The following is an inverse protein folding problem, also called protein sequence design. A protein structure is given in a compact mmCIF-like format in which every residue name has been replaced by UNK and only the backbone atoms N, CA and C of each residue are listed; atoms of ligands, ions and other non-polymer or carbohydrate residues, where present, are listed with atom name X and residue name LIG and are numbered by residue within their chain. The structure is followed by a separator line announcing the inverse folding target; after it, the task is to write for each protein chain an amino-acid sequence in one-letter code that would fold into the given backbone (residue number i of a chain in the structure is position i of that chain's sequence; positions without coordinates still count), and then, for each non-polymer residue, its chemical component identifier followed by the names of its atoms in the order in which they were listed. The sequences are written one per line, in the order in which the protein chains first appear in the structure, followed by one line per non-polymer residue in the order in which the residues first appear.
data_IF_931885975127
#
_entry.id   IF_931885975127
#
_cell.length_a   1.000
_cell.length_b   1.000
_cell.length_c   1.000
_cell.angle_alpha   90.00
_cell.angle_beta   90.00
_cell.angle_gamma   90.00
#
_symmetry.space_group_name_H-M   'P 1'
#
loop_
_entity.id
_entity.type
_entity.pdbx_description
1 polymer ?
#
# COMPACT_ATOMS: atom_id res chain seq x y z
N UNK A 1 69.30 6.89 -22.42
CA UNK A 1 70.10 7.63 -22.90
C UNK A 1 69.13 8.10 -24.24
N UNK A 2 68.90 9.35 -24.96
CA UNK A 2 68.46 9.57 -25.94
C UNK A 2 66.82 9.73 -26.80
N UNK A 3 66.47 11.04 -26.30
CA UNK A 3 64.94 11.49 -26.89
C UNK A 3 66.11 11.84 -28.87
N UNK A 4 64.64 11.61 -29.38
CA UNK A 4 64.33 12.74 -30.47
C UNK A 4 63.03 12.55 -31.02
N UNK A 5 62.83 14.15 -31.14
CA UNK A 5 60.83 14.24 -31.93
C UNK A 5 61.55 13.84 -33.37
N UNK A 6 60.33 13.57 -33.91
CA UNK A 6 59.56 14.79 -34.62
C UNK A 6 58.40 13.87 -35.90
N UNK A 7 57.39 14.57 -36.57
CA UNK A 7 56.00 14.01 -36.94
C UNK A 7 55.16 15.18 -36.85
N UNK A 8 54.94 16.09 -36.70
CA UNK A 8 53.60 16.87 -37.04
C UNK A 8 53.25 16.39 -38.52
N UNK A 9 51.79 15.60 -38.41
CA UNK A 9 50.86 15.96 -40.03
C UNK A 9 49.25 15.95 -38.95
N UNK A 10 48.99 17.16 -39.27
CA UNK A 10 47.39 17.74 -39.39
C UNK A 10 46.41 16.90 -40.05
N UNK A 11 45.81 16.42 -39.18
CA UNK A 11 44.29 15.56 -39.50
C UNK A 11 43.27 16.23 -38.94
N UNK A 12 42.02 16.28 -40.07
CA UNK A 12 41.31 17.22 -40.10
C UNK A 12 40.08 16.55 -39.19
N UNK A 13 39.44 17.75 -38.56
CA UNK A 13 37.80 17.85 -37.15
C UNK A 13 37.25 17.03 -38.13
N UNK A 14 36.63 15.96 -37.10
CA UNK A 14 35.10 16.16 -37.65
C UNK A 14 34.61 15.22 -36.16
N UNK A 15 34.04 16.39 -35.40
CA UNK A 15 33.10 16.19 -34.32
C UNK A 15 31.88 16.27 -34.60
N UNK A 16 31.16 14.82 -34.99
CA UNK A 16 29.80 14.32 -34.58
C UNK A 16 29.35 14.76 -33.71
N UNK A 17 28.89 15.67 -33.30
CA UNK A 17 27.81 15.72 -32.56
C UNK A 17 26.62 15.62 -33.01
N UNK A 18 26.11 13.64 -32.68
CA UNK A 18 25.26 13.31 -32.65
C UNK A 18 23.82 13.88 -31.74
N UNK A 19 23.16 15.03 -31.76
CA UNK A 19 22.41 15.50 -31.84
C UNK A 19 21.30 13.62 -31.42
N UNK A 20 21.39 12.98 -30.18
CA UNK A 20 20.94 11.93 -29.73
C UNK A 20 19.40 13.00 -28.90
N UNK A 21 18.50 12.99 -29.68
CA UNK A 21 17.10 13.39 -29.02
C UNK A 21 17.01 12.52 -28.40
N UNK A 22 16.90 12.60 -27.17
CA UNK A 22 15.69 11.81 -26.24
C UNK A 22 14.45 11.35 -26.80
N UNK A 23 14.32 10.80 -27.65
CA UNK A 23 12.89 10.16 -28.12
C UNK A 23 12.27 9.83 -26.91
N UNK A 24 11.80 10.68 -25.93
CA UNK A 24 10.76 10.29 -25.29
C UNK A 24 9.60 9.47 -26.14
N UNK A 25 9.40 7.98 -25.92
CA UNK A 25 8.42 7.33 -26.05
C UNK A 25 7.87 7.50 -24.75
N UNK A 26 6.87 7.95 -25.29
CA UNK A 26 5.50 8.53 -24.13
C UNK A 26 5.12 6.83 -24.42
N UNK A 27 5.24 5.99 -23.42
CA UNK A 27 4.76 4.75 -22.97
C UNK A 27 3.17 5.20 -23.20
N UNK A 28 2.48 4.97 -24.39
CA UNK A 28 0.90 5.15 -24.10
C UNK A 28 0.36 4.25 -23.22
N UNK A 29 -0.03 4.48 -22.07
CA UNK A 29 -0.64 3.71 -21.59
C UNK A 29 -2.14 3.30 -22.16
N UNK A 30 -1.97 2.00 -22.58
CA UNK A 30 -2.80 1.33 -23.37
C UNK A 30 -4.66 1.72 -22.57
N UNK A 31 -4.88 2.52 -23.08
CA UNK A 31 -6.16 2.46 -22.91
C UNK A 31 -6.86 1.01 -23.24
N UNK A 32 -6.83 0.63 -21.70
CA UNK A 32 -7.00 -0.46 -21.43
C UNK A 32 -8.78 -0.26 -21.35
N UNK A 33 -9.54 -0.15 -22.20
CA UNK A 33 -11.04 0.39 -22.60
C UNK A 33 -11.58 -0.59 -21.79
N UNK A 34 -12.69 -0.25 -20.88
CA UNK A 34 -13.15 -1.24 -20.04
C UNK A 34 -14.04 -2.17 -20.53
N UNK A 35 -14.37 -3.33 -20.70
CA UNK A 35 -14.55 -3.66 -21.60
C UNK A 35 -16.52 -3.78 -21.22
N UNK A 36 -16.99 -3.01 -22.02
CA UNK A 36 -19.15 -3.12 -21.51
C UNK A 36 -19.79 -4.44 -21.34
N UNK A 37 -19.32 -5.37 -22.05
CA UNK A 37 -19.82 -6.66 -21.57
C UNK A 37 -18.86 -7.54 -20.52
N UNK A 38 -18.48 -7.34 -20.21
CA UNK A 38 -17.76 -7.81 -18.53
C UNK A 38 -18.93 -7.68 -17.60
N UNK A 39 -18.82 -9.09 -16.80
CA UNK A 39 -20.31 -9.06 -16.27
C UNK A 39 -19.27 -8.23 -15.03
N UNK A 40 -19.87 -7.06 -14.57
CA UNK A 40 -20.53 -6.69 -13.56
C UNK A 40 -20.36 -7.13 -12.46
N UNK A 41 -20.39 -8.12 -11.17
CA UNK A 41 -20.77 -8.34 -10.10
C UNK A 41 -21.33 -7.05 -9.50
N UNK A 42 -22.44 -6.67 -9.39
CA UNK A 42 -22.96 -6.14 -8.45
C UNK A 42 -23.23 -6.25 -7.32
N UNK A 43 -22.31 -7.85 -6.95
CA UNK A 43 -22.43 -7.77 -5.28
C UNK A 43 -21.92 -6.71 -4.07
N UNK A 44 -22.40 -6.16 -4.03
CA UNK A 44 -21.85 -5.04 -2.78
C UNK A 44 -20.83 -5.60 -2.16
N UNK A 45 -19.49 -4.85 -2.18
CA UNK A 45 -18.17 -4.99 -1.50
C UNK A 45 -19.30 -4.74 0.27
N UNK A 46 -19.34 -5.25 0.61
CA UNK A 46 -20.11 -5.47 2.44
C UNK A 46 -18.58 -6.06 3.18
N UNK A 47 -17.75 -5.51 3.29
CA UNK A 47 -16.61 -6.24 4.12
C UNK A 47 -16.78 -5.86 5.81
N UNK A 48 -17.89 -5.69 5.71
CA UNK A 48 -18.41 -4.73 7.90
C UNK A 48 -17.92 -3.81 8.08
N UNK A 49 -16.81 -2.92 7.44
CA UNK A 49 -16.22 -1.56 7.67
C UNK A 49 -17.25 -0.82 8.70
N UNK A 50 -18.68 -1.01 8.57
CA UNK A 50 -19.34 0.00 9.18
C UNK A 50 -19.99 -0.64 10.54
N UNK A 51 -19.66 -1.87 10.46
CA UNK A 51 -19.93 -2.50 11.82
C UNK A 51 -18.69 -2.44 12.60
N UNK A 52 -17.36 -2.21 12.09
CA UNK A 52 -16.12 -2.01 13.04
C UNK A 52 -16.44 -0.76 13.42
N UNK A 53 -16.67 0.54 12.51
CA UNK A 53 -17.03 1.80 13.01
C UNK A 53 -17.69 2.07 14.42
N UNK A 54 -19.06 0.92 14.87
CA UNK A 54 -19.73 1.23 15.98
C UNK A 54 -18.84 0.61 17.28
N UNK A 55 -17.01 -0.46 17.20
CA UNK A 55 -16.90 -0.99 18.04
C UNK A 55 -15.96 0.16 18.84
N UNK A 56 -16.40 0.19 20.27
CA UNK A 56 -15.01 0.87 21.34
C UNK A 56 -13.91 0.62 21.24
N UNK A 57 -12.32 1.75 21.55
CA UNK A 57 -11.46 1.04 22.10
C UNK A 57 -11.62 1.52 23.22
N UNK A 58 -11.04 0.13 24.24
CA UNK A 58 -11.69 0.56 25.80
C UNK A 58 -10.50 0.92 26.14
N UNK A 59 -9.25 0.55 26.01
CA UNK A 59 -7.92 0.31 26.82
C UNK A 59 -6.72 -0.29 25.81
N UNK A 60 -5.70 0.16 26.05
CA UNK A 60 -4.56 -0.81 24.89
C UNK A 60 -3.41 -0.84 26.62
N UNK A 61 -2.64 -1.87 26.60
CA UNK A 61 -1.81 -2.24 27.45
C UNK A 61 -0.41 -2.74 26.61
N UNK A 62 0.59 -2.12 26.86
CA UNK A 62 1.90 -2.59 26.21
C UNK A 62 2.99 -2.89 27.05
N UNK A 63 3.77 -4.20 27.09
CA UNK A 63 5.42 -4.51 27.37
C UNK A 63 6.07 -4.35 26.55
N UNK A 64 7.37 -4.69 27.13
CA UNK A 64 8.62 -4.60 26.22
C UNK A 64 8.13 -5.55 24.86
N UNK A 65 7.58 -7.41 24.84
CA UNK A 65 7.31 -7.49 23.92
C UNK A 65 6.28 -8.39 23.65
N UNK A 66 5.28 -7.24 24.31
CA UNK A 66 3.92 -7.64 24.36
C UNK A 66 3.10 -6.52 23.60
N UNK A 67 1.91 -6.65 22.86
CA UNK A 67 0.80 -5.41 22.83
C UNK A 67 -0.54 -6.13 22.83
N UNK A 68 -1.41 -5.30 23.57
CA UNK A 68 -2.65 -5.94 23.66
C UNK A 68 -3.98 -4.97 23.68
N UNK A 69 -5.45 -4.87 23.36
CA UNK A 69 -6.26 -3.54 23.33
C UNK A 69 -7.33 -4.59 23.70
N UNK A 70 -8.26 -4.17 24.23
CA UNK A 70 -9.63 -4.13 24.70
C UNK A 70 -10.47 -3.34 23.68
N UNK A 71 -11.50 -4.21 23.54
CA UNK A 71 -12.83 -3.58 22.71
C UNK A 71 -13.71 -3.91 22.89
N UNK A 72 -14.64 -3.06 23.18
CA UNK A 72 -16.20 -3.61 23.56
C UNK A 72 -17.05 -3.07 21.93
N UNK A 73 -17.84 -4.69 21.95
CA UNK A 73 -18.65 -4.73 20.33
C UNK A 73 -19.72 -3.95 21.33
N UNK A 74 -20.82 -3.50 20.09
CA UNK A 74 -22.12 -3.71 20.30
C UNK A 74 -22.95 -4.82 20.85
N UNK A 75 -23.49 -4.33 21.93
CA UNK A 75 -24.18 -4.92 22.56
C UNK A 75 -23.13 -5.61 23.75
N UNK A 76 -22.64 -4.60 24.26
CA UNK A 76 -21.74 -3.99 25.34
C UNK A 76 -20.42 -5.60 26.05
N UNK A 77 -20.36 -6.69 24.22
CA UNK A 77 -19.19 -7.33 24.70
C UNK A 77 -17.68 -7.59 24.68
N UNK A 78 -16.96 -7.33 25.74
CA UNK A 78 -15.74 -7.17 25.33
C UNK A 78 -14.67 -8.08 25.03
N UNK A 79 -13.87 -7.50 24.04
CA UNK A 79 -12.93 -8.75 23.32
C UNK A 79 -11.12 -8.05 23.68
N UNK A 80 -10.40 -9.23 24.35
CA UNK A 80 -9.53 -8.90 23.74
C UNK A 80 -8.80 -9.04 22.26
N UNK A 81 -7.80 -7.93 21.89
CA UNK A 81 -7.07 -8.01 20.78
C UNK A 81 -5.85 -8.43 20.95
N UNK A 82 -4.59 -8.89 20.07
CA UNK A 82 -3.48 -8.61 19.85
C UNK A 82 -2.82 -8.18 18.72
N UNK A 83 -2.06 -8.58 17.89
CA UNK A 83 -1.46 -8.14 16.34
C UNK A 83 -2.03 -9.57 15.43
N UNK A 84 -2.07 -9.59 14.60
CA UNK A 84 -2.60 -10.46 13.79
C UNK A 84 -3.97 -11.30 14.70
N UNK A 85 -4.62 -10.63 15.26
CA UNK A 85 -6.14 -10.98 15.41
C UNK A 85 -7.25 -10.49 14.54
N UNK A 86 -7.79 -11.79 14.07
CA UNK A 86 -9.01 -11.37 13.06
C UNK A 86 -10.28 -11.21 13.89
N UNK A 87 -10.69 -9.99 12.94
CA UNK A 87 -11.89 -9.45 13.42
C UNK A 87 -13.20 -9.68 12.30
N UNK A 88 -14.31 -9.72 12.44
CA UNK A 88 -15.31 -10.35 11.13
C UNK A 88 -14.22 -11.29 10.26
N UNK A 89 -14.81 -11.31 9.04
CA UNK A 89 -13.91 -12.47 8.60
C UNK A 89 -12.80 -12.17 7.86
N UNK A 90 -12.43 -10.51 7.18
CA UNK A 90 -11.08 -10.37 6.91
C UNK A 90 -10.66 -9.04 7.27
N UNK A 91 -10.91 -8.81 8.64
CA UNK A 91 -9.87 -7.61 9.18
C UNK A 91 -8.68 -8.27 10.16
N UNK A 92 -7.56 -7.74 9.86
CA UNK A 92 -6.41 -8.19 10.76
C UNK A 92 -6.39 -7.23 11.57
N UNK A 93 -5.84 -6.95 13.05
CA UNK A 93 -4.67 -6.27 13.45
C UNK A 93 -3.45 -6.00 12.91
N UNK A 94 -3.29 -5.11 12.99
CA UNK A 94 -1.61 -4.80 12.22
C UNK A 94 -1.07 -4.15 13.18
N UNK A 95 -1.58 -3.22 14.32
CA UNK A 95 -0.58 -2.44 14.68
C UNK A 95 -1.73 -1.76 15.95
N UNK A 96 -0.57 -2.05 17.29
CA UNK A 96 -1.46 -1.61 18.52
C UNK A 96 -1.02 -0.22 19.19
N UNK A 97 -1.88 0.61 18.77
CA UNK A 97 -0.89 2.10 19.47
C UNK A 97 -1.42 2.04 20.69
N UNK A 98 -1.07 3.19 21.72
CA UNK A 98 -1.36 3.79 23.28
C UNK A 98 -2.90 3.96 22.99
N UNK A 99 -3.70 4.44 22.12
CA UNK A 99 -4.95 5.32 21.83
C UNK A 99 -5.61 4.82 20.71
N UNK A 100 -4.79 4.08 20.19
CA UNK A 100 -5.68 3.45 18.47
C UNK A 100 -5.33 2.13 18.36
N UNK A 101 -5.61 1.83 17.35
CA UNK A 101 -5.75 0.09 16.98
C UNK A 101 -6.08 0.35 15.53
N UNK A 102 -4.76 -0.04 14.50
CA UNK A 102 -4.86 -0.01 13.15
C UNK A 102 -5.64 -1.60 12.59
N UNK A 103 -6.58 -1.85 11.60
CA UNK A 103 -6.82 -3.01 11.16
C UNK A 103 -6.71 -3.42 9.95
N UNK A 104 -6.12 -3.97 8.86
CA UNK A 104 -6.21 -3.90 7.55
C UNK A 104 -6.75 -4.82 6.77
N UNK A 105 -7.60 -4.83 5.84
CA UNK A 105 -8.74 -5.59 5.54
C UNK A 105 -7.68 -6.53 4.63
N UNK A 106 -7.71 -7.79 4.57
CA UNK A 106 -6.84 -9.24 4.19
C UNK A 106 -8.17 -10.04 3.68
N UNK A 107 -8.76 -10.00 1.96
CA UNK A 107 -9.40 -10.92 1.43
C UNK A 107 -8.22 -11.05 -0.13
N UNK A 108 -8.21 -12.41 0.42
CA UNK A 108 -7.54 -12.63 -0.99
C UNK A 108 -8.32 -13.51 -2.74
N UNK A 109 -9.19 -13.01 -2.11
CA UNK A 109 -10.37 -13.85 -3.41
C UNK A 109 -10.79 -12.53 -3.51
N UNK A 110 -11.40 -11.29 -3.36
CA UNK A 110 -11.67 -10.43 -3.24
C UNK A 110 -11.08 -8.74 -3.06
N UNK A 111 -10.23 -8.33 -3.86
CA UNK A 111 -10.16 -7.19 -3.94
C UNK A 111 -11.04 -6.07 -4.26
N UNK A 112 -11.61 -5.87 -3.53
CA UNK A 112 -12.66 -4.70 -3.68
C UNK A 112 -11.83 -3.18 -3.98
N UNK A 113 -12.38 -2.74 -4.99
CA UNK A 113 -11.90 -1.30 -5.35
C UNK A 113 -12.08 -0.49 -4.27
N UNK A 114 -10.98 0.09 -3.60
CA UNK A 114 -11.29 1.35 -2.99
C UNK A 114 -11.18 0.06 -1.25
N UNK A 115 -10.71 -0.59 -1.40
CA UNK A 115 -10.85 -1.31 0.24
C UNK A 115 -9.27 -1.25 1.39
N UNK A 116 -8.70 -0.42 0.17
CA UNK A 116 -7.15 -0.66 0.60
C UNK A 116 -7.01 0.13 1.76
N UNK A 117 -7.49 1.16 2.43
CA UNK A 117 -7.88 1.98 3.51
C UNK A 117 -7.69 1.20 4.69
N UNK A 118 -6.49 0.99 5.63
CA UNK A 118 -6.75 0.74 6.96
C UNK A 118 -8.20 1.30 7.70
N UNK A 119 -8.74 0.29 8.37
CA UNK A 119 -9.46 1.14 9.79
C UNK A 119 -8.97 1.45 11.17
N UNK A 120 -8.73 2.47 11.99
CA UNK A 120 -8.35 2.45 12.84
C UNK A 120 -9.54 2.35 14.08
N UNK A 121 -9.26 1.92 14.89
CA UNK A 121 -10.16 1.99 16.10
C UNK A 121 -9.55 3.14 17.40
N UNK A 122 -10.12 4.03 17.25
CA UNK A 122 -9.76 5.07 17.79
C UNK A 122 -10.81 4.80 19.70
N UNK A 123 -9.63 5.31 20.81
CA UNK A 123 -10.23 5.84 21.60
C UNK A 123 -10.62 7.05 22.10
N UNK A 124 -11.94 7.24 22.68
CA UNK A 124 -12.77 8.42 22.45
C UNK A 124 -13.02 8.97 24.10
#
# INVERSE_FOLDING_TARGET
MSNYKEGFLTGLLLLFVTRISPAWAEISLVDIGRNPFQQVTAEACDDGREKLATWQLQGTVRGTDYSAAWVQQPGGRWQKLGVETMLLPHWRVTHIGEQQVSLLYINPNRPCPGLSEAVVLSMH
#
